data_IF_664045366701
#
_entry.id   IF_664045366701
#
_cell.length_a   1.000
_cell.length_b   1.000
_cell.length_c   1.000
_cell.angle_alpha   90.00
_cell.angle_beta   90.00
_cell.angle_gamma   90.00
#
_symmetry.space_group_name_H-M   'P 1'
#
loop_
_entity.id
_entity.type
_entity.pdbx_description
1 polymer ?
#
# COMPACT_ATOMS: atom_id res chain seq x y z
N UNK A 1 -11.77 3.88 4.54
CA UNK A 1 -10.16 3.88 3.64
C UNK A 1 -10.94 3.21 2.06
N UNK A 2 -10.06 3.68 1.40
CA UNK A 2 -10.80 2.96 -0.06
C UNK A 2 -10.41 1.46 -0.49
N UNK A 3 -11.87 1.00 -1.14
CA UNK A 3 -11.66 -0.31 -1.55
C UNK A 3 -11.14 -0.55 -2.68
N UNK A 4 -10.78 -1.66 -2.72
CA UNK A 4 -10.39 -2.25 -4.10
C UNK A 4 -10.72 -1.73 -5.71
N UNK A 5 -12.15 -1.44 -5.59
CA UNK A 5 -13.01 -1.02 -6.60
C UNK A 5 -13.00 0.29 -6.55
N UNK A 6 -12.69 1.09 -5.78
CA UNK A 6 -12.11 2.35 -5.55
C UNK A 6 -11.15 2.86 -5.88
N UNK A 7 -10.36 1.72 -5.78
CA UNK A 7 -8.24 2.13 -6.44
C UNK A 7 -8.87 2.14 -7.80
N UNK A 8 -9.33 0.66 -8.24
CA UNK A 8 -9.44 0.58 -9.63
C UNK A 8 -10.21 1.92 -10.67
N UNK A 9 -11.67 2.45 -10.12
CA UNK A 9 -11.50 3.86 -10.27
C UNK A 9 -11.19 5.20 -10.45
N UNK A 10 -9.75 5.39 -9.50
CA UNK A 10 -9.28 6.31 -9.77
C UNK A 10 -8.11 5.77 -10.60
N UNK A 11 -7.49 4.41 -11.10
CA UNK A 11 -6.63 4.48 -11.94
C UNK A 11 -6.75 4.59 -12.86
N UNK A 12 -8.63 4.52 -13.16
CA UNK A 12 -9.24 4.34 -15.00
C UNK A 12 -9.84 5.74 -14.83
N UNK A 13 -9.80 6.71 -13.77
CA UNK A 13 -9.93 8.19 -14.53
C UNK A 13 -8.92 9.30 -14.29
N UNK A 14 -7.83 9.22 -13.34
CA UNK A 14 -6.70 9.30 -13.25
C UNK A 14 -6.02 10.10 -14.69
N UNK A 15 -5.64 10.91 -15.37
CA UNK A 15 -4.69 11.08 -15.86
C UNK A 15 -3.03 9.95 -15.97
N UNK A 16 -3.00 9.54 -17.31
CA UNK A 16 -2.18 8.14 -17.27
C UNK A 16 -0.80 8.18 -16.82
N UNK A 17 -0.25 9.95 -16.49
CA UNK A 17 1.07 10.24 -15.99
C UNK A 17 0.85 11.47 -14.65
N UNK A 18 -0.23 10.60 -14.16
CA UNK A 18 -0.66 11.40 -12.54
C UNK A 18 -0.16 10.56 -11.48
N UNK A 19 0.86 11.04 -10.67
CA UNK A 19 1.43 10.11 -9.63
C UNK A 19 0.92 9.02 -8.54
N UNK A 20 -0.61 9.74 -9.18
CA UNK A 20 -1.57 8.87 -8.25
C UNK A 20 -1.83 7.97 -9.01
N UNK A 21 -2.09 7.44 -10.14
CA UNK A 21 -1.98 6.25 -10.81
C UNK A 21 -1.14 5.39 -10.89
N UNK A 22 0.50 5.41 -10.01
CA UNK A 22 1.07 4.35 -9.53
C UNK A 22 1.04 4.26 -8.03
N UNK A 23 0.12 5.44 -7.29
CA UNK A 23 -0.22 5.18 -5.98
C UNK A 23 -1.54 3.81 -5.59
N UNK A 24 -2.03 4.26 -6.70
CA UNK A 24 -3.24 3.26 -6.70
C UNK A 24 -3.21 2.00 -7.67
N UNK A 25 -1.99 1.61 -8.12
CA UNK A 25 -1.46 0.27 -8.64
C UNK A 25 -0.96 -0.11 -7.79
N UNK A 26 0.45 0.50 -7.27
CA UNK A 26 0.90 -0.32 -6.31
C UNK A 26 0.07 -0.83 -4.82
N UNK A 27 -0.60 -0.11 -4.73
CA UNK A 27 -1.97 -0.44 -3.42
C UNK A 27 -2.41 -1.70 -3.99
N UNK A 28 -3.44 -1.66 -5.01
CA UNK A 28 -3.60 -2.53 -6.24
C UNK A 28 -2.90 -3.92 -5.72
N UNK A 29 -1.82 -3.94 -6.64
CA UNK A 29 -0.66 -5.28 -6.13
C UNK A 29 -0.54 -5.56 -4.83
N UNK A 30 -0.74 -5.02 -3.96
CA UNK A 30 -0.52 -5.04 -3.00
C UNK A 30 -1.43 -6.24 -2.47
N UNK A 31 -2.62 -5.87 -2.17
CA UNK A 31 -4.05 -6.31 -2.52
C UNK A 31 -4.17 -7.92 -2.93
N UNK A 32 -3.74 -8.06 -4.39
CA UNK A 32 -3.78 -9.17 -5.79
C UNK A 32 -2.61 -9.95 -4.96
N UNK A 33 -1.66 -9.64 -4.54
CA UNK A 33 -0.53 -10.27 -4.44
C UNK A 33 -0.46 -10.86 -2.75
N UNK A 34 -1.56 -10.73 -1.98
CA UNK A 34 -1.44 -11.21 -0.82
C UNK A 34 -2.46 -12.49 -0.69
N UNK A 35 -1.92 -13.56 -0.05
CA UNK A 35 -2.26 -15.30 -0.89
C UNK A 35 -3.48 -15.27 -0.06
N UNK A 36 -4.00 -14.33 0.78
CA UNK A 36 -5.17 -14.62 1.38
C UNK A 36 -6.74 -14.36 0.58
N UNK A 37 -7.47 -15.28 0.05
CA UNK A 37 -8.43 -15.16 -0.92
C UNK A 37 -9.36 -13.77 -0.02
N UNK A 38 -9.23 -13.19 -1.45
CA UNK A 38 -10.43 -11.83 -1.43
C UNK A 38 -10.43 -10.79 -0.95
N UNK A 39 -9.19 -10.52 -0.36
CA UNK A 39 -8.43 -9.21 0.31
C UNK A 39 -9.12 -8.03 -0.71
N UNK A 40 -10.41 -7.38 -0.70
CA UNK A 40 -11.10 -5.96 -1.13
C UNK A 40 -11.08 -5.11 -0.48
N UNK A 41 -10.90 -4.99 0.69
CA UNK A 41 -10.30 -3.63 1.62
C UNK A 41 -8.49 -3.45 1.92
N UNK A 42 -8.70 -2.17 2.07
CA UNK A 42 -6.77 -2.24 2.49
C UNK A 42 -7.12 -2.13 4.59
N UNK A 43 -8.18 -2.46 4.79
CA UNK A 43 -8.09 -2.72 6.22
C UNK A 43 -8.04 -4.02 6.04
N UNK A 44 -7.98 -4.81 5.44
CA UNK A 44 -8.29 -6.48 6.19
C UNK A 44 -6.81 -6.83 5.24
N UNK A 45 -5.98 -5.89 4.61
CA UNK A 45 -4.72 -6.18 4.40
C UNK A 45 -3.73 -5.37 5.59
N UNK A 46 -4.03 -4.31 6.22
CA UNK A 46 -3.64 -3.82 7.32
C UNK A 46 -3.35 -4.86 8.56
N UNK A 47 -4.82 -5.75 8.59
CA UNK A 47 -5.08 -6.52 9.84
C UNK A 47 -4.41 -7.70 9.24
N UNK A 48 -3.68 -8.60 8.07
CA UNK A 48 -2.56 -9.56 8.13
C UNK A 48 -1.69 -9.12 8.25
N UNK A 49 -1.39 -7.75 8.17
CA UNK A 49 0.05 -7.68 8.07
C UNK A 49 0.26 -7.51 9.56
N UNK A 50 -0.64 -6.96 10.67
CA UNK A 50 -0.43 -6.87 11.86
C UNK A 50 -0.77 -8.12 12.59
N UNK A 51 -1.10 -8.90 11.70
CA UNK A 51 -1.02 -10.63 12.25
C UNK A 51 0.48 -11.28 12.07
N UNK A 52 0.80 -10.93 11.52
CA UNK A 52 2.45 -11.47 10.78
C UNK A 52 3.54 -10.69 11.53
N UNK A 53 3.55 -9.31 11.77
CA UNK A 53 4.41 -8.13 12.12
C UNK A 53 4.33 -7.77 13.26
N UNK A 54 5.14 -8.10 14.25
CA UNK A 54 4.62 -7.81 15.51
C UNK A 54 5.44 -6.62 15.89
N UNK A 55 4.44 -5.54 16.11
CA UNK A 55 4.77 -3.74 16.14
C UNK A 55 4.75 -3.02 15.28
N UNK A 56 4.64 -1.43 14.87
CA UNK A 56 4.13 -0.80 13.81
C UNK A 56 4.70 -1.37 12.41
N UNK A 57 3.65 -1.07 11.89
CA UNK A 57 3.82 -1.19 10.52
C UNK A 57 4.44 -0.31 9.84
N UNK A 58 6.13 -0.04 9.98
CA UNK A 58 6.68 1.01 9.49
C UNK A 58 7.77 0.51 8.24
N UNK A 59 8.47 1.60 7.83
CA UNK A 59 9.34 0.90 6.62
C UNK A 59 10.12 -0.16 6.79
N UNK A 60 10.90 -0.01 8.47
CA UNK A 60 11.70 -1.02 9.14
C UNK A 60 11.48 -2.39 9.25
N UNK A 61 9.89 -2.83 10.22
CA UNK A 61 9.34 -3.65 9.89
C UNK A 61 8.93 -4.38 9.27
N UNK A 62 8.74 -3.50 8.14
CA UNK A 62 7.98 -4.51 6.89
C UNK A 62 9.06 -4.94 5.85
N UNK A 63 10.16 -4.12 5.51
CA UNK A 63 11.66 -4.43 5.08
C UNK A 63 11.73 -5.50 5.82
N UNK A 64 11.74 -5.30 7.27
CA UNK A 64 12.69 -7.07 7.88
C UNK A 64 11.89 -8.02 7.43
N UNK A 65 10.38 -7.98 7.24
CA UNK A 65 9.29 -8.83 7.10
C UNK A 65 9.89 -9.37 5.39
N UNK A 66 9.35 -9.32 4.76
CA UNK A 66 9.56 -9.08 3.16
C UNK A 66 11.05 -10.02 3.08
N UNK A 67 12.43 -9.73 3.95
CA UNK A 67 13.49 -10.31 4.21
C UNK A 67 13.29 -12.16 4.46
N UNK A 68 11.93 -11.70 5.34
CA UNK A 68 11.89 -13.35 6.56
C UNK A 68 11.13 -14.46 5.79
N UNK A 69 9.86 -13.33 4.79
CA UNK A 69 8.78 -14.55 4.50
C UNK A 69 9.58 -15.62 3.51
N UNK A 70 9.22 -16.82 3.38
CA UNK A 70 9.27 -17.76 2.49
C UNK A 70 8.08 -17.69 1.95
N UNK A 71 7.09 -16.87 1.58
CA UNK A 71 5.79 -16.72 0.77
C UNK A 71 5.91 -15.62 -0.39
N UNK A 72 6.45 -15.99 -1.36
CA UNK A 72 6.89 -15.21 -2.61
C UNK A 72 5.32 -14.08 -2.94
N UNK A 73 4.32 -14.49 -2.85
CA UNK A 73 3.25 -13.92 -2.57
C UNK A 73 3.14 -12.57 -1.74
N UNK A 74 3.28 -12.90 -0.50
CA UNK A 74 3.45 -12.02 0.32
C UNK A 74 4.65 -10.93 0.28
N UNK A 75 5.76 -11.94 0.34
CA UNK A 75 6.87 -10.73 -0.79
C UNK A 75 6.75 -9.95 -1.94
N UNK A 76 6.22 -10.04 -2.61
CA UNK A 76 5.52 -9.11 -3.52
C UNK A 76 4.66 -7.96 -2.88
N UNK A 77 3.95 -8.42 -2.52
CA UNK A 77 2.68 -7.40 -1.58
C UNK A 77 3.29 -6.61 -0.88
N UNK A 78 4.47 -7.34 0.33
CA UNK A 78 5.38 -6.49 0.77
C UNK A 78 5.98 -5.19 -0.08
N UNK A 79 6.56 -5.86 -0.67
CA UNK A 79 7.62 -5.03 -1.57
C UNK A 79 6.62 -3.66 -2.85
N UNK A 80 5.52 -4.02 -2.44
CA UNK A 80 4.91 -3.09 -3.38
C UNK A 80 4.55 -1.75 -2.49
N UNK A 81 4.15 -2.39 -0.77
CA UNK A 81 3.69 -1.30 0.23
C UNK A 81 5.01 -0.48 0.69
N UNK A 82 6.49 -1.21 0.30
CA UNK A 82 7.28 -0.47 0.82
C UNK A 82 7.77 0.77 -0.52
N UNK A 83 7.51 0.45 -1.54
CA UNK A 83 7.27 1.13 -2.95
C UNK A 83 6.61 2.75 -2.61
N UNK A 84 5.09 2.44 -1.65
CA UNK A 84 4.68 3.78 -1.58
C UNK A 84 5.59 4.58 -0.26
N UNK A 85 6.43 4.19 0.18
CA UNK A 85 7.29 5.00 1.33
C UNK A 85 8.29 5.81 0.49
N UNK A 86 8.34 5.13 -1.16
CA UNK A 86 9.64 6.22 -1.79
C UNK A 86 9.12 6.55 -3.39
N UNK A 87 7.49 6.66 -3.80
CA UNK A 87 7.26 6.88 -4.38
C UNK A 87 7.45 8.15 -5.95
N UNK A 88 8.42 9.16 -4.80
CA UNK A 88 8.50 10.12 -5.61
C UNK A 88 10.36 10.29 -5.36
N UNK A 89 11.03 9.78 -4.77
CA UNK A 89 12.62 9.79 -4.33
C UNK A 89 12.22 11.09 -3.34
N UNK A 90 11.21 11.72 -2.72
CA UNK A 90 10.70 13.09 -2.13
C UNK A 90 10.10 11.98 -0.74
N UNK A 91 11.41 12.20 0.23
CA UNK A 91 11.34 11.28 1.15
C UNK A 91 9.90 11.87 2.11
N UNK A 92 9.25 11.78 2.27
CA UNK A 92 8.16 12.99 2.82
C UNK A 92 7.66 11.96 4.12
N UNK A 93 7.57 10.80 3.83
CA UNK A 93 7.46 9.99 5.05
C UNK A 93 8.82 9.62 5.55
N UNK A 94 9.18 9.49 6.94
CA UNK A 94 9.93 9.27 7.36
C UNK A 94 9.71 7.38 7.71
N UNK A 95 11.18 7.19 7.76
CA UNK A 95 11.25 5.35 7.76
C UNK A 95 10.38 5.28 9.06
N UNK A 96 10.04 5.99 10.39
CA UNK A 96 9.21 5.73 11.65
C UNK A 96 7.92 6.10 10.96
N UNK A 97 7.15 6.12 10.05
CA UNK A 97 5.93 6.64 9.78
C UNK A 97 5.30 5.21 9.71
N UNK A 98 4.04 5.07 10.21
CA UNK A 98 3.38 3.99 9.80
C UNK A 98 2.39 4.01 8.63
N UNK A 99 2.46 2.80 8.47
CA UNK A 99 2.00 2.40 6.78
C UNK A 99 0.81 2.73 7.07
N UNK A 100 -0.54 2.96 8.24
CA UNK A 100 -1.67 3.23 8.10
C UNK A 100 -1.83 5.14 8.18
N UNK A 101 -0.77 5.46 8.38
CA UNK A 101 -0.66 7.06 7.69
C UNK A 101 -0.10 7.34 6.20
N UNK A 102 0.98 6.56 6.40
CA UNK A 102 0.82 6.62 4.18
C UNK A 102 -0.13 6.31 3.48
N UNK A 103 -0.73 5.10 4.22
CA UNK A 103 -1.99 4.61 3.37
C UNK A 103 -3.31 5.89 3.43
N UNK A 104 -3.58 6.25 4.85
CA UNK A 104 -4.81 7.57 5.29
C UNK A 104 -4.53 8.97 4.21
N UNK A 105 -3.11 9.27 4.07
CA UNK A 105 -2.30 10.50 3.05
C UNK A 105 -2.51 10.33 1.88
N UNK A 106 -2.60 8.62 1.53
CA UNK A 106 -2.45 8.80 -0.34
C UNK A 106 -3.95 8.50 -0.27
N UNK A 107 -4.71 7.98 0.27
CA UNK A 107 -6.28 8.02 0.28
C UNK A 107 -6.86 9.18 0.19
N UNK A 108 -6.45 10.04 0.95
CA UNK A 108 -7.12 10.92 1.03
C UNK A 108 -6.82 12.14 -0.01
N UNK A 109 -5.51 11.83 -0.79
CA UNK A 109 -4.96 12.36 -2.19
C UNK A 109 -5.76 11.83 -3.25
N UNK A 110 -5.93 10.72 -3.31
CA UNK A 110 -7.28 10.34 -4.03
C UNK A 110 -8.55 10.11 -4.33
N UNK A 111 -9.05 10.36 -3.17
CA UNK A 111 -10.19 10.80 -2.97
C UNK A 111 -10.59 12.32 -2.99
N UNK A 112 -9.57 13.14 -3.08
CA UNK A 112 -9.82 14.61 -3.81
C UNK A 112 -10.19 14.80 -5.18
N UNK A 113 -11.35 15.15 -5.70
CA UNK A 113 -11.67 16.00 -6.97
C UNK A 113 -10.57 16.94 -6.71
N UNK A 114 -9.94 17.32 -8.16
CA UNK A 114 -8.93 19.03 -8.21
C UNK A 114 -9.83 19.28 -8.67
N UNK A 115 -9.78 20.95 -7.57
CA UNK A 115 -10.12 21.49 -7.56
C UNK A 115 -10.08 22.84 -9.00
#
# INVERSE_FOLDING_TARGET
MLSFAGLQTAIETLPAHDPRVALAELLVSALTDWPEAGLQELEALLIALHAEISGPLTFDSLSCYSQRTDDPWKREAVNALLELFDLDRINRFDHGTELETVIASLTTTLGQPEI
#
